data_IF_106836769735
#
_entry.id   IF_106836769735
#
_cell.length_a   1.000
_cell.length_b   1.000
_cell.length_c   1.000
_cell.angle_alpha   90.00
_cell.angle_beta   90.00
_cell.angle_gamma   90.00
#
_symmetry.space_group_name_H-M   'P 1'
#
loop_
_entity.id
_entity.type
_entity.pdbx_description
1 polymer ?
#
# COMPACT_ATOMS: atom_id res chain seq x y z
N UNK A 1 18.45 2.45 1.93
CA UNK A 1 17.31 2.42 1.06
C UNK A 1 17.28 3.30 -0.17
N UNK A 2 16.63 2.86 -1.16
CA UNK A 2 16.71 4.06 -2.67
C UNK A 2 14.93 4.80 -1.75
N UNK A 3 15.34 6.57 -2.10
CA UNK A 3 14.41 7.17 -1.47
C UNK A 3 13.60 6.63 -3.05
N UNK A 4 11.89 6.97 -3.02
CA UNK A 4 10.95 6.77 -3.83
C UNK A 4 10.57 8.56 -4.07
N UNK A 5 11.18 8.38 -5.51
CA UNK A 5 10.56 10.03 -5.82
C UNK A 5 9.50 10.36 -6.23
N UNK A 6 8.86 9.23 -7.04
CA UNK A 6 7.67 9.52 -8.36
C UNK A 6 6.90 8.31 -7.10
N UNK A 7 5.73 9.38 -7.01
CA UNK A 7 4.04 8.64 -5.96
C UNK A 7 3.74 7.69 -7.00
N UNK A 8 3.44 7.34 -8.17
CA UNK A 8 2.94 6.16 -9.06
C UNK A 8 3.62 5.21 -8.65
N UNK A 9 4.79 5.07 -7.92
CA UNK A 9 5.87 3.88 -7.85
C UNK A 9 5.49 3.04 -6.32
N UNK A 10 4.32 3.79 -5.72
CA UNK A 10 3.83 3.65 -4.41
C UNK A 10 2.26 2.72 -4.49
N UNK A 11 1.85 3.75 -5.45
CA UNK A 11 0.27 3.32 -5.64
C UNK A 11 -0.23 2.46 -7.23
N UNK A 12 0.71 0.97 -6.73
CA UNK A 12 0.26 0.26 -7.61
C UNK A 12 -0.74 -0.77 -6.92
N UNK A 13 -1.45 -1.52 -8.01
CA UNK A 13 -2.52 -2.28 -7.77
C UNK A 13 -2.29 -3.47 -6.46
N UNK A 14 -3.33 -3.81 -5.87
CA UNK A 14 -2.90 -4.68 -4.78
C UNK A 14 -4.09 -5.38 -4.60
N UNK A 15 -4.37 -6.68 -4.52
CA UNK A 15 -5.49 -7.61 -4.68
C UNK A 15 -5.24 -8.75 -3.58
N UNK A 16 -6.22 -9.09 -3.12
CA UNK A 16 -6.59 -10.42 -2.29
C UNK A 16 -6.50 -11.77 -2.93
N UNK A 17 -5.95 -13.07 -2.70
CA UNK A 17 -6.06 -14.26 -3.47
C UNK A 17 -6.02 -15.19 -2.31
N UNK A 18 -6.88 -16.30 -2.34
CA UNK A 18 -6.81 -17.11 -1.70
C UNK A 18 -5.71 -18.28 -1.77
N UNK A 19 -5.14 -18.88 -0.47
CA UNK A 19 -4.30 -19.63 -0.45
C UNK A 19 -4.51 -21.02 0.09
N UNK A 20 -3.21 -21.71 -0.61
CA UNK A 20 -3.49 -23.30 -0.31
C UNK A 20 -1.82 -23.39 -0.01
N UNK A 21 -1.93 -24.70 0.75
CA UNK A 21 -0.85 -25.64 1.42
C UNK A 21 -0.55 -26.68 0.60
N UNK A 22 0.52 -26.90 0.46
CA UNK A 22 1.33 -28.23 -0.56
C UNK A 22 1.40 -29.34 0.80
N UNK A 23 0.64 -30.24 0.76
CA UNK A 23 1.05 -31.79 1.78
C UNK A 23 2.19 -32.75 1.38
N UNK A 24 3.13 -32.61 1.42
CA UNK A 24 4.10 -33.53 0.67
C UNK A 24 4.05 -34.92 1.08
N UNK A 25 2.95 -35.82 1.10
CA UNK A 25 2.24 -36.98 1.28
C UNK A 25 1.87 -37.48 -0.17
N UNK A 26 1.83 -39.32 -0.25
CA UNK A 26 1.60 -39.73 -0.97
C UNK A 26 0.57 -39.57 -2.46
N UNK A 27 -0.07 -38.59 -2.14
CA UNK A 27 -1.66 -38.28 -2.60
C UNK A 27 -1.14 -37.06 -3.49
N UNK A 28 -1.92 -37.26 -4.86
CA UNK A 28 -1.10 -35.95 -6.10
C UNK A 28 -1.96 -34.60 -5.76
N UNK A 29 -0.67 -33.35 -5.68
CA UNK A 29 -0.74 -32.44 -5.80
C UNK A 29 -2.20 -31.38 -5.26
N UNK A 30 -2.89 -32.03 -4.84
CA UNK A 30 -4.02 -30.64 -4.78
C UNK A 30 -3.89 -30.03 -3.50
N UNK A 31 -3.67 -28.76 -3.68
CA UNK A 31 -3.30 -27.56 -2.44
C UNK A 31 -4.78 -27.88 -1.79
N UNK A 32 -4.85 -27.86 -0.20
CA UNK A 32 -5.37 -28.09 0.99
C UNK A 32 -5.68 -26.36 1.04
N UNK A 33 -7.19 -25.86 1.05
CA UNK A 33 -7.44 -24.82 1.03
C UNK A 33 -6.49 -24.11 2.57
N UNK A 34 -6.26 -22.55 3.02
CA UNK A 34 -6.18 -22.55 4.30
C UNK A 34 -7.42 -21.55 4.48
N UNK A 35 -8.19 -22.11 5.33
CA UNK A 35 -9.35 -21.08 6.04
C UNK A 35 -8.83 -20.21 5.85
N UNK A 36 -9.97 -18.58 5.89
CA UNK A 36 -9.81 -17.67 6.79
C UNK A 36 -8.33 -16.68 6.50
N UNK A 37 -7.28 -17.15 5.35
CA UNK A 37 -6.71 -16.59 5.21
C UNK A 37 -6.61 -16.62 3.71
N UNK A 38 -5.79 -15.27 3.39
CA UNK A 38 -5.86 -14.42 1.99
C UNK A 38 -4.35 -14.07 1.79
N UNK A 39 -3.42 -14.21 0.53
CA UNK A 39 -2.27 -13.27 0.12
C UNK A 39 -2.85 -12.20 -0.50
N UNK A 40 -2.12 -11.25 -0.04
CA UNK A 40 -2.07 -9.60 -0.59
C UNK A 40 -1.12 -9.73 -1.81
N UNK A 41 -1.29 -9.74 -2.78
CA UNK A 41 -0.53 -9.52 -4.41
C UNK A 41 0.25 -8.35 -5.08
N UNK A 42 0.66 -7.95 -5.26
CA UNK A 42 1.13 -6.79 -6.21
C UNK A 42 0.36 -7.59 -7.44
N UNK A 43 -0.79 -7.35 -8.12
CA UNK A 43 -1.68 -7.98 -9.33
C UNK A 43 -0.48 -7.29 -10.42
N UNK A 44 0.20 -6.67 -10.67
CA UNK A 44 0.88 -5.68 -11.88
C UNK A 44 2.33 -6.63 -12.12
N UNK A 45 2.59 -7.48 -10.93
CA UNK A 45 3.81 -8.31 -11.00
C UNK A 45 3.60 -9.58 -10.45
N UNK A 46 2.68 -10.01 -10.34
CA UNK A 46 1.77 -11.17 -9.63
C UNK A 46 2.90 -11.93 -8.27
N UNK A 47 3.77 -10.72 -7.29
CA UNK A 47 4.51 -10.67 -6.08
C UNK A 47 3.80 -10.88 -5.08
N UNK A 48 4.02 -11.73 -4.23
CA UNK A 48 3.11 -11.75 -3.09
C UNK A 48 4.16 -10.61 -2.07
N UNK A 49 3.12 -10.28 -1.34
CA UNK A 49 3.38 -8.59 -0.50
C UNK A 49 3.18 -9.13 0.97
N UNK A 50 2.25 -10.11 1.42
CA UNK A 50 1.92 -10.67 2.80
C UNK A 50 0.86 -11.49 3.05
N UNK A 51 0.49 -12.11 3.67
CA UNK A 51 -0.67 -12.87 4.09
C UNK A 51 -1.47 -11.94 5.17
N UNK A 52 -2.68 -11.61 4.82
CA UNK A 52 -3.65 -11.44 6.06
C UNK A 52 -4.27 -12.89 6.24
N UNK A 53 -4.83 -12.34 7.86
CA UNK A 53 -5.89 -13.24 8.28
C UNK A 53 -6.90 -12.17 9.28
N UNK A 54 -8.39 -13.16 9.51
CA UNK A 54 -8.88 -12.89 9.96
C UNK A 54 -9.82 -11.86 9.82
N UNK A 55 -10.16 -11.60 7.79
CA UNK A 55 -11.04 -11.10 7.40
C UNK A 55 -10.94 -9.50 7.03
N UNK A 56 -9.28 -9.16 7.36
CA UNK A 56 -9.17 -7.31 7.38
C UNK A 56 -9.87 -6.78 6.07
N UNK A 57 -9.86 -6.10 6.54
CA UNK A 57 -10.47 -5.41 4.92
C UNK A 57 -8.62 -4.72 4.22
N UNK A 58 -8.71 -4.48 2.77
CA UNK A 58 -7.73 -4.52 2.24
C UNK A 58 -7.86 -2.50 2.10
N UNK A 59 -6.64 -2.18 2.19
CA UNK A 59 -6.51 -0.99 2.29
C UNK A 59 -5.19 -0.48 1.22
N UNK A 60 -5.62 0.27 -0.11
CA UNK A 60 -4.43 0.62 -0.60
C UNK A 60 -3.45 1.63 -0.19
N UNK A 61 -2.52 2.08 -0.55
CA UNK A 61 -2.16 2.96 -0.71
C UNK A 61 -2.55 4.09 -1.20
N UNK A 62 -3.26 4.50 -2.15
CA UNK A 62 -4.12 5.57 -2.23
C UNK A 62 -5.50 5.64 -1.68
N UNK A 63 -6.14 4.95 -0.80
CA UNK A 63 -7.08 4.96 -0.16
C UNK A 63 -6.66 5.85 1.29
N UNK A 64 -5.28 5.49 1.90
CA UNK A 64 -4.73 5.74 2.75
C UNK A 64 -4.17 7.38 2.52
N UNK A 65 -3.86 7.63 1.58
CA UNK A 65 -3.35 8.87 1.02
C UNK A 65 -4.35 10.33 1.05
N UNK A 66 -5.98 9.23 0.69
CA UNK A 66 -6.70 9.94 0.54
C UNK A 66 -7.46 10.28 1.69
N UNK A 67 -7.47 9.24 2.84
CA UNK A 67 -7.78 9.20 4.05
C UNK A 67 -6.81 10.36 4.92
N UNK A 68 -5.77 10.56 4.33
CA UNK A 68 -4.67 11.46 5.18
C UNK A 68 -5.12 12.78 4.78
N UNK A 69 -5.04 13.13 3.57
CA UNK A 69 -5.99 14.33 3.03
C UNK A 69 -6.91 14.79 3.58
N UNK A 70 -8.25 13.62 3.79
CA UNK A 70 -9.28 13.68 4.21
C UNK A 70 -8.78 14.67 5.84
N UNK A 71 -8.03 14.04 6.37
CA UNK A 71 -7.47 14.36 8.35
C UNK A 71 -6.90 15.75 8.20
N UNK A 72 -5.75 15.87 7.37
CA UNK A 72 -5.58 17.33 7.06
C UNK A 72 -6.33 18.31 6.69
N UNK A 73 -7.61 18.04 6.06
CA UNK A 73 -8.29 18.92 6.09
C UNK A 73 -9.42 19.03 6.97
N UNK A 74 -9.36 18.05 7.58
CA UNK A 74 -9.90 18.05 9.18
C UNK A 74 -9.17 19.16 10.19
N UNK A 75 -8.17 18.92 9.80
CA UNK A 75 -6.89 19.86 11.08
C UNK A 75 -7.15 21.23 10.54
N UNK A 76 -7.21 21.28 9.40
CA UNK A 76 -6.66 22.73 9.13
C UNK A 76 -8.06 22.91 8.32
N UNK A 77 -9.02 23.18 8.62
CA UNK A 77 -10.59 23.36 7.89
C UNK A 77 -10.02 24.10 6.48
N UNK A 78 -9.72 25.60 6.81
CA UNK A 78 -9.60 26.66 5.88
C UNK A 78 -8.29 25.88 4.68
N UNK A 79 -8.45 25.06 4.42
CA UNK A 79 -7.50 24.59 3.34
C UNK A 79 -8.43 23.40 2.31
N UNK A 80 -8.10 23.32 1.77
CA UNK A 80 -8.53 21.77 0.20
C UNK A 80 -7.82 20.70 0.82
N UNK A 81 -8.48 19.70 0.28
CA UNK A 81 -7.39 18.27 0.16
C UNK A 81 -6.42 18.44 -0.85
N UNK A 82 -6.52 18.79 -2.04
CA UNK A 82 -6.02 19.56 -3.22
C UNK A 82 -4.39 20.35 -2.97
N UNK A 83 -4.79 20.42 -1.45
CA UNK A 83 -3.44 21.64 -1.24
C UNK A 83 -2.59 20.74 -0.43
N UNK A 84 -2.76 19.38 0.05
CA UNK A 84 -2.12 18.63 0.64
C UNK A 84 -0.77 17.68 -0.42
N UNK A 85 -0.11 18.03 -0.77
CA UNK A 85 0.76 16.67 -1.99
C UNK A 85 1.57 16.04 -0.97
N UNK A 86 2.02 15.54 -1.90
CA UNK A 86 2.98 14.25 -1.57
C UNK A 86 4.08 14.57 -1.34
N UNK A 87 5.35 14.95 -0.18
CA UNK A 87 6.29 15.35 -0.11
C UNK A 87 7.27 14.92 -1.13
N UNK A 88 8.55 15.63 -1.53
CA UNK A 88 9.74 14.60 -3.21
C UNK A 88 9.89 13.68 -2.58
N UNK A 89 9.89 12.80 -1.60
CA UNK A 89 10.62 11.29 -1.24
C UNK A 89 9.33 10.58 -0.50
N UNK A 90 9.04 9.37 -0.68
CA UNK A 90 8.89 8.46 0.54
C UNK A 90 9.77 7.31 0.20
N UNK A 91 10.09 7.04 1.85
CA UNK A 91 10.42 5.88 2.54
C UNK A 91 9.80 4.72 2.37
N UNK A 92 10.26 3.57 1.26
CA UNK A 92 9.35 2.17 1.20
C UNK A 92 10.51 1.53 1.05
N UNK A 93 9.76 0.44 1.01
CA UNK A 93 11.22 -0.86 0.64
C UNK A 93 10.70 -1.58 -0.78
N UNK A 94 11.61 -1.39 -1.28
CA UNK A 94 11.49 -2.41 -3.27
C UNK A 94 10.87 -3.25 -3.41
N UNK A 95 10.26 -4.56 -1.86
CA UNK A 95 9.50 -5.50 -2.13
C UNK A 95 7.70 -4.55 -1.78
N UNK A 96 7.69 -3.17 -1.34
CA UNK A 96 6.50 -3.29 -1.36
C UNK A 96 5.89 -3.11 0.15
N UNK A 97 6.71 -3.86 0.81
CA UNK A 97 6.08 -4.37 2.13
C UNK A 97 5.78 -3.32 3.68
N UNK A 98 6.13 -2.48 3.08
CA UNK A 98 6.53 -0.90 4.06
C UNK A 98 6.51 0.12 3.10
N UNK A 99 5.62 1.05 3.21
CA UNK A 99 5.76 2.38 3.03
C UNK A 99 5.74 3.93 3.78
N UNK A 100 6.12 4.65 4.38
CA UNK A 100 6.01 6.12 4.73
C UNK A 100 6.13 7.05 3.77
N UNK A 101 4.26 8.15 3.95
CA UNK A 101 4.08 8.72 2.78
C UNK A 101 4.00 10.26 3.78
N UNK A 102 4.97 11.38 3.46
CA UNK A 102 4.66 12.64 4.22
C UNK A 102 3.82 13.22 3.20
N UNK A 103 3.19 14.34 4.00
CA UNK A 103 2.39 15.32 3.31
C UNK A 103 3.08 16.69 3.30
N UNK A 104 2.96 17.52 2.47
CA UNK A 104 2.68 19.08 2.77
C UNK A 104 1.91 19.69 2.54
N UNK A 105 1.56 20.84 3.09
CA UNK A 105 1.31 21.72 2.34
C UNK A 105 1.59 22.74 1.59
N UNK A 106 1.26 22.58 0.14
CA UNK A 106 1.65 22.84 -1.47
C UNK A 106 2.40 24.17 -1.09
N UNK A 107 2.25 25.60 -0.43
CA UNK A 107 2.86 26.76 0.04
C UNK A 107 4.09 26.34 1.32
N UNK A 108 4.21 25.27 1.72
CA UNK A 108 5.64 24.74 2.48
C UNK A 108 6.15 23.87 1.89
N UNK A 109 6.24 23.89 0.66
CA UNK A 109 7.34 23.25 -0.47
C UNK A 109 7.81 24.25 -1.04
N UNK A 110 9.13 24.87 -0.28
CA UNK A 110 10.14 25.68 -0.63
C UNK A 110 10.96 24.81 -2.01
N UNK A 111 10.80 26.06 -3.03
CA UNK A 111 10.94 25.58 -4.50
C UNK A 111 12.32 26.43 -4.31
N UNK A 112 13.58 25.43 -3.89
CA UNK A 112 14.74 26.28 -4.33
C UNK A 112 15.38 25.99 -5.26
N UNK A 113 14.87 26.89 -6.74
CA UNK A 113 15.16 26.76 -7.93
C UNK A 113 16.35 27.80 -8.29
#
# INVERSE_FOLDING_TARGET
MQRITNPDDLFFPVDTRPIFTRTGGLRPDRGIPAPGKMVIVNSAKDEVLGIEGRNYRLVTNRDAFACARACARAAFPETTEDEWVFLAAADATQSGSYCHIDLSHRTGQLDFN
#
